data_IF_780161357133
#
_entry.id   IF_780161357133
#
_cell.length_a   1.000
_cell.length_b   1.000
_cell.length_c   1.000
_cell.angle_alpha   90.00
_cell.angle_beta   90.00
_cell.angle_gamma   90.00
#
_symmetry.space_group_name_H-M   'P 1'
#
loop_
_entity.id
_entity.type
_entity.pdbx_description
1 polymer ?
#
# COMPACT_ATOMS: atom_id res chain seq x y z
N UNK A 1 0.36 15.82 -7.09
CA UNK A 1 0.89 14.80 -6.23
C UNK A 1 1.53 15.35 -4.66
N UNK A 2 1.87 16.06 -4.22
CA UNK A 2 2.50 16.62 -3.44
C UNK A 2 0.81 16.72 -2.08
N UNK A 3 -0.02 17.04 -2.65
CA UNK A 3 -1.27 17.99 -1.78
C UNK A 3 -1.80 16.65 -1.80
N UNK A 4 -2.06 15.50 -2.64
CA UNK A 4 -2.60 14.36 -2.18
C UNK A 4 -1.94 13.39 -0.97
N UNK A 5 -0.37 13.50 -1.10
CA UNK A 5 0.19 12.98 0.04
C UNK A 5 -0.30 13.75 1.47
N UNK A 6 0.08 14.59 1.23
CA UNK A 6 -0.29 15.86 2.59
C UNK A 6 -1.64 15.55 3.06
N UNK A 7 -3.07 15.55 1.95
CA UNK A 7 -4.17 14.94 2.37
C UNK A 7 -4.29 13.65 2.86
N UNK A 8 -3.67 12.42 2.51
CA UNK A 8 -3.31 10.98 3.37
C UNK A 8 -2.83 11.18 4.55
N UNK A 9 -1.83 12.16 4.96
CA UNK A 9 -1.25 11.97 5.92
C UNK A 9 -2.13 12.64 7.20
N UNK A 10 -2.84 13.73 6.20
CA UNK A 10 -3.56 14.22 7.46
C UNK A 10 -5.05 13.32 7.88
N UNK A 11 -5.37 12.45 6.39
CA UNK A 11 -6.48 11.47 7.02
C UNK A 11 -6.06 10.21 7.81
N UNK A 12 -5.11 9.94 8.00
CA UNK A 12 -3.58 8.96 8.22
C UNK A 12 -3.67 9.63 9.68
N UNK A 13 -3.54 10.60 9.95
CA UNK A 13 -3.42 11.73 11.67
C UNK A 13 -5.16 11.44 12.36
N UNK A 14 -5.88 12.12 11.40
CA UNK A 14 -6.95 11.98 11.65
C UNK A 14 -7.88 10.60 12.27
N UNK A 15 -7.59 9.65 11.64
CA UNK A 15 -7.64 8.27 11.88
C UNK A 15 -7.32 7.27 12.80
N UNK A 16 -5.87 7.80 13.36
CA UNK A 16 -4.93 7.53 14.19
C UNK A 16 -5.31 8.17 15.08
N UNK A 17 -5.74 9.11 15.47
CA UNK A 17 -6.35 9.91 16.80
C UNK A 17 -7.72 9.70 17.05
N UNK A 18 -8.47 9.07 16.17
CA UNK A 18 -10.15 8.72 16.97
C UNK A 18 -9.96 6.97 17.05
N UNK A 19 -9.08 6.61 16.99
CA UNK A 19 -8.67 4.90 17.19
C UNK A 19 -9.27 4.37 18.53
N UNK A 20 -10.25 4.02 18.74
CA UNK A 20 -11.02 3.66 19.87
C UNK A 20 -10.05 2.44 20.87
N UNK A 21 -9.75 1.13 19.77
CA UNK A 21 -9.16 0.48 20.44
C UNK A 21 -7.86 0.14 20.74
N UNK A 22 -7.03 1.45 20.45
CA UNK A 22 -5.95 1.72 20.91
C UNK A 22 -5.66 2.73 22.05
N UNK A 23 -4.72 2.58 23.01
CA UNK A 23 -4.84 3.13 23.89
C UNK A 23 -3.47 4.87 23.54
N UNK A 24 -4.21 5.66 24.56
CA UNK A 24 -3.59 7.70 24.17
C UNK A 24 -2.23 7.31 23.62
N UNK A 25 -1.45 6.46 24.53
CA UNK A 25 0.17 6.13 24.48
C UNK A 25 0.40 5.85 23.16
N UNK A 26 -0.17 4.64 22.60
CA UNK A 26 0.39 4.13 21.51
C UNK A 26 0.03 4.62 20.62
N UNK A 27 -1.24 5.42 20.69
CA UNK A 27 -1.66 6.60 19.52
C UNK A 27 -0.72 8.10 19.05
N UNK A 28 0.22 8.68 20.53
CA UNK A 28 1.13 8.96 20.23
C UNK A 28 2.19 8.98 19.65
N UNK A 29 2.76 7.65 19.56
CA UNK A 29 3.84 6.77 19.18
C UNK A 29 3.16 7.06 17.84
N UNK A 30 1.91 6.54 17.25
CA UNK A 30 1.88 6.12 15.94
C UNK A 30 1.83 7.42 15.08
N UNK A 31 1.39 8.40 15.95
CA UNK A 31 1.37 10.10 15.01
C UNK A 31 2.87 10.65 14.59
N UNK A 32 3.68 9.92 15.91
CA UNK A 32 5.56 10.78 15.70
C UNK A 32 6.29 9.75 15.29
N UNK A 33 5.40 8.35 14.70
CA UNK A 33 6.52 7.77 13.26
C UNK A 33 5.80 8.24 12.28
N UNK A 34 4.57 8.97 12.09
CA UNK A 34 3.69 9.54 10.46
C UNK A 34 4.16 10.82 10.51
N UNK A 35 4.73 11.32 11.56
CA UNK A 35 5.03 12.44 11.10
C UNK A 35 6.73 13.14 10.80
N UNK A 36 7.38 11.75 10.77
CA UNK A 36 8.84 11.64 10.05
C UNK A 36 8.89 10.69 9.39
N UNK A 37 7.21 10.54 8.40
CA UNK A 37 7.49 9.78 6.86
C UNK A 37 8.26 11.06 5.82
N UNK A 38 8.93 10.17 5.06
CA UNK A 38 9.68 11.18 4.10
C UNK A 38 9.07 10.44 2.57
N UNK A 39 8.07 11.14 2.25
CA UNK A 39 7.90 11.25 0.58
C UNK A 39 9.27 11.28 -0.48
N UNK A 40 9.37 10.48 -0.96
CA UNK A 40 10.18 10.78 -2.32
C UNK A 40 9.15 10.24 -3.99
N UNK A 41 8.93 11.19 -4.42
CA UNK A 41 8.23 10.98 -5.62
C UNK A 41 9.24 11.58 -7.27
N UNK A 42 8.54 10.57 -7.80
CA UNK A 42 9.25 10.80 -9.59
C UNK A 42 10.42 9.94 -9.65
N UNK A 43 11.55 10.73 -9.88
CA UNK A 43 12.67 10.38 -9.39
C UNK A 43 13.99 10.70 -8.52
N UNK A 44 15.02 10.10 -8.35
CA UNK A 44 16.24 10.63 -7.66
C UNK A 44 17.40 11.76 -8.06
N UNK A 45 17.47 12.57 -6.69
CA UNK A 45 18.06 13.94 -7.43
C UNK A 45 19.91 13.83 -8.09
N UNK A 46 20.68 12.55 -7.37
CA UNK A 46 21.46 11.37 -7.65
C UNK A 46 21.21 10.79 -8.36
N UNK A 47 22.10 10.61 -9.84
CA UNK A 47 22.39 9.34 -10.42
C UNK A 47 23.61 8.40 -10.39
N UNK A 48 23.66 7.34 -10.18
CA UNK A 48 25.06 6.23 -9.99
C UNK A 48 25.60 6.31 -11.16
N UNK A 49 27.16 6.47 -10.50
CA UNK A 49 28.11 6.04 -11.88
C UNK A 49 27.93 4.88 -12.36
N UNK A 50 28.42 4.91 -13.58
CA UNK A 50 28.91 3.44 -14.03
C UNK A 50 30.20 4.01 -15.16
N UNK A 51 31.09 4.85 -14.71
CA UNK A 51 32.08 4.78 -15.41
C UNK A 51 33.34 3.58 -15.35
N UNK A 52 33.36 2.66 -13.97
CA UNK A 52 34.08 1.66 -14.09
C UNK A 52 33.56 0.51 -15.12
N UNK A 53 32.30 0.54 -15.61
CA UNK A 53 32.21 -0.39 -16.48
C UNK A 53 32.07 -0.49 -18.13
N UNK A 54 33.11 -0.98 -18.45
CA UNK A 54 33.37 -1.54 -19.78
C UNK A 54 32.33 -2.01 -20.76
N UNK A 55 31.78 -1.42 -21.86
CA UNK A 55 30.36 -2.33 -22.22
C UNK A 55 31.19 -2.63 -24.11
N UNK A 56 31.12 -3.78 -24.28
CA UNK A 56 31.45 -4.35 -25.64
C UNK A 56 30.55 -4.41 -26.56
N UNK A 57 30.91 -4.03 -28.15
CA UNK A 57 29.26 -4.76 -28.44
C UNK A 57 29.07 -5.80 -29.03
N UNK A 58 30.08 -7.32 -29.28
CA UNK A 58 30.08 -8.40 -29.82
C UNK A 58 31.00 -8.76 -28.14
N UNK A 59 30.53 -8.61 -27.08
CA UNK A 59 30.67 -9.04 -25.81
C UNK A 59 29.50 -9.24 -25.00
N UNK A 60 28.35 -10.02 -25.28
CA UNK A 60 27.18 -9.56 -24.36
C UNK A 60 27.50 -10.24 -22.72
N UNK A 61 27.71 -11.82 -23.29
CA UNK A 61 28.15 -12.44 -21.80
C UNK A 61 29.36 -11.58 -20.94
N UNK A 62 30.15 -11.29 -21.45
CA UNK A 62 31.27 -10.19 -20.69
C UNK A 62 30.64 -9.16 -20.05
N UNK A 63 29.38 -8.26 -20.87
CA UNK A 63 28.79 -7.09 -20.44
C UNK A 63 28.16 -7.67 -19.30
N UNK A 64 27.44 -8.84 -19.25
CA UNK A 64 26.51 -8.67 -18.34
C UNK A 64 27.75 -9.30 -16.57
N UNK A 65 28.84 -9.96 -17.14
CA UNK A 65 29.37 -10.90 -16.09
C UNK A 65 30.11 -9.26 -15.48
N UNK A 66 30.33 -8.10 -16.71
CA UNK A 66 31.22 -6.54 -15.69
C UNK A 66 30.13 -5.79 -15.18
N UNK A 67 28.99 -6.08 -15.39
CA UNK A 67 27.95 -5.44 -15.22
C UNK A 67 27.45 -5.86 -13.44
N UNK A 68 27.32 -7.01 -13.34
CA UNK A 68 27.03 -7.59 -12.00
C UNK A 68 28.18 -7.63 -11.17
N UNK A 69 28.91 -7.73 -11.63
CA UNK A 69 30.67 -7.42 -10.78
C UNK A 69 30.83 -6.28 -9.91
N UNK A 70 30.24 -5.63 -10.66
CA UNK A 70 30.36 -3.70 -10.70
C UNK A 70 29.48 -3.05 -9.44
N UNK A 71 27.93 -3.51 -9.59
CA UNK A 71 26.99 -3.69 -8.53
C UNK A 71 27.12 -4.65 -7.37
N UNK A 72 27.24 -5.38 -7.51
CA UNK A 72 28.41 -6.24 -5.88
C UNK A 72 29.09 -5.09 -5.56
N UNK A 73 30.28 -4.90 -6.39
CA UNK A 73 31.46 -4.13 -5.53
C UNK A 73 30.86 -3.11 -5.61
N UNK A 74 29.78 -2.14 -5.98
CA UNK A 74 29.07 -1.21 -4.94
C UNK A 74 28.40 -1.23 -3.96
N UNK A 75 27.68 -2.62 -3.85
CA UNK A 75 26.93 -2.80 -2.97
C UNK A 75 27.78 -3.12 -1.62
N UNK A 76 29.16 -4.07 -1.45
CA UNK A 76 30.25 -3.68 -0.59
C UNK A 76 30.84 -2.63 -0.72
N UNK A 77 31.06 -1.50 -1.02
CA UNK A 77 31.48 -0.57 -0.48
C UNK A 77 30.47 0.82 -0.01
N UNK A 78 28.90 0.24 0.22
CA UNK A 78 28.45 1.13 0.98
C UNK A 78 28.99 0.85 2.66
N UNK A 79 29.34 -0.58 3.09
CA UNK A 79 29.65 -1.49 4.06
C UNK A 79 31.18 0.04 4.74
N UNK A 80 31.82 0.60 4.06
CA UNK A 80 32.58 1.58 4.47
C UNK A 80 32.04 2.73 4.99
N UNK A 81 30.92 3.15 4.56
CA UNK A 81 30.56 4.26 4.51
C UNK A 81 29.12 5.48 5.32
N UNK A 82 29.06 6.12 5.70
CA UNK A 82 27.41 6.57 6.24
C UNK A 82 26.20 5.73 5.09
N UNK A 83 25.25 5.75 5.73
CA UNK A 83 23.79 5.11 4.66
C UNK A 83 23.76 6.39 3.96
N UNK A 84 23.82 6.26 2.27
CA UNK A 84 22.87 7.20 1.66
C UNK A 84 21.28 6.86 1.79
N UNK A 85 20.35 8.25 2.28
CA UNK A 85 19.47 8.19 2.61
C UNK A 85 19.22 9.09 1.39
N UNK A 86 19.43 9.69 -0.05
CA UNK A 86 18.99 9.58 -1.15
C UNK A 86 18.83 8.43 -2.28
N UNK A 87 19.16 7.27 -1.75
CA UNK A 87 19.39 5.83 -2.54
C UNK A 87 17.41 5.94 -2.82
N UNK A 88 17.20 5.35 -4.43
CA UNK A 88 16.28 4.78 -3.99
C UNK A 88 16.35 3.76 -4.82
N UNK A 89 15.22 2.51 -4.62
CA UNK A 89 15.65 1.06 -4.72
C UNK A 89 14.64 0.74 -6.16
N UNK A 90 13.84 1.29 -6.55
CA UNK A 90 13.58 1.34 -7.72
C UNK A 90 13.89 2.61 -9.08
N UNK A 91 13.93 2.18 -10.22
CA UNK A 91 14.05 3.19 -11.06
C UNK A 91 12.90 4.35 -11.63
N UNK A 92 13.15 5.15 -12.33
CA UNK A 92 11.64 5.78 -12.35
C UNK A 92 10.94 5.18 -13.71
N UNK A 93 11.25 4.48 -14.38
CA UNK A 93 10.56 3.92 -15.72
C UNK A 93 9.65 3.02 -14.77
N UNK A 94 9.69 2.58 -13.68
CA UNK A 94 9.12 1.25 -13.50
C UNK A 94 7.62 1.57 -11.96
N UNK A 95 7.04 0.85 -13.18
CA UNK A 95 5.34 1.28 -12.87
C UNK A 95 5.40 0.11 -11.13
N UNK A 96 5.30 0.54 -10.37
CA UNK A 96 5.29 0.00 -8.92
C UNK A 96 5.65 1.31 -8.02
N UNK A 97 5.54 1.45 -6.45
CA UNK A 97 5.80 2.15 -5.26
C UNK A 97 6.63 1.05 -4.04
N UNK A 98 6.81 1.50 -3.42
CA UNK A 98 7.16 0.96 -2.18
C UNK A 98 7.19 1.76 -1.10
N UNK A 99 7.16 1.05 0.02
CA UNK A 99 7.94 1.91 1.82
C UNK A 99 8.89 0.83 2.20
N UNK A 100 9.93 1.73 2.56
CA UNK A 100 10.96 1.25 3.31
C UNK A 100 10.94 1.51 4.68
N UNK A 101 10.88 0.21 5.60
CA UNK A 101 11.02 0.67 7.29
C UNK A 101 12.19 1.44 7.70
N UNK A 102 13.74 0.92 7.20
CA UNK A 102 14.56 1.55 7.67
C UNK A 102 14.68 3.05 7.50
N UNK A 103 14.10 3.94 6.40
CA UNK A 103 14.32 5.33 6.38
C UNK A 103 13.04 5.38 6.71
N UNK A 104 12.08 4.93 6.96
CA UNK A 104 10.74 5.41 7.11
C UNK A 104 10.27 6.23 5.55
N UNK A 105 10.07 6.02 4.37
CA UNK A 105 9.79 6.73 3.60
C UNK A 105 9.07 5.63 2.63
N UNK A 106 8.19 6.69 1.57
CA UNK A 106 7.12 6.03 0.51
C UNK A 106 7.95 6.87 -0.94
N UNK A 107 8.39 5.53 -1.70
CA UNK A 107 8.53 6.00 -2.95
C UNK A 107 7.96 5.64 -3.70
N UNK A 108 7.59 7.08 -4.84
CA UNK A 108 6.75 6.56 -6.05
C UNK A 108 7.09 6.88 -7.24
N UNK A 109 7.82 6.22 -7.64
CA UNK A 109 8.50 6.24 -9.33
C UNK A 109 7.65 7.17 -10.67
N UNK A 110 8.02 7.69 -11.28
CA UNK A 110 7.46 8.87 -12.32
C UNK A 110 6.76 8.04 -13.06
N UNK A 111 6.76 6.65 -13.46
CA UNK A 111 5.89 5.81 -14.18
C UNK A 111 4.25 5.00 -13.42
N UNK A 112 4.31 5.27 -12.06
CA UNK A 112 3.18 5.16 -11.25
C UNK A 112 2.19 5.92 -11.42
N UNK A 113 2.56 6.95 -12.00
CA UNK A 113 2.11 8.64 -11.71
C UNK A 113 1.26 9.09 -13.36
N UNK A 114 0.45 7.42 -13.47
CA UNK A 114 0.28 7.66 -14.96
C UNK A 114 -1.51 7.15 -15.41
N UNK A 115 -2.61 7.16 -14.91
CA UNK A 115 -3.67 6.63 -15.44
C UNK A 115 -3.12 4.97 -15.76
N UNK A 116 -4.18 4.31 -14.85
CA UNK A 116 -5.77 4.80 -14.11
C UNK A 116 -5.22 4.80 -12.81
N UNK A 117 -3.82 5.31 -12.68
CA UNK A 117 -3.70 5.52 -10.73
C UNK A 117 -3.84 7.18 -10.84
N UNK A 118 -2.94 7.74 -11.98
CA UNK A 118 -3.12 9.45 -11.30
C UNK A 118 -3.38 10.25 -12.89
N UNK A 119 -4.23 10.81 -12.91
CA UNK A 119 -4.54 11.41 -14.29
C UNK A 119 -5.34 13.27 -13.59
N UNK A 120 -4.11 14.21 -13.84
CA UNK A 120 -4.11 15.50 -13.39
C UNK A 120 -5.54 16.51 -14.02
N UNK A 121 -6.36 15.71 -15.30
CA UNK A 121 -7.30 16.22 -15.95
C UNK A 121 -8.46 15.67 -15.21
N UNK A 122 -8.51 14.47 -14.78
CA UNK A 122 -9.84 13.90 -14.11
C UNK A 122 -10.31 14.61 -12.80
N UNK A 123 -11.51 14.00 -12.30
CA UNK A 123 -12.11 14.12 -11.23
C UNK A 123 -11.71 13.32 -10.47
N UNK A 124 -11.27 14.03 -9.26
CA UNK A 124 -9.89 14.00 -7.84
C UNK A 124 -10.37 12.41 -7.32
N UNK A 125 -11.86 11.78 -7.32
CA UNK A 125 -12.49 10.44 -6.95
C UNK A 125 -11.91 9.59 -7.49
N UNK A 126 -11.66 9.29 -8.99
CA UNK A 126 -10.70 8.47 -9.19
C UNK A 126 -9.29 8.67 -8.97
N UNK A 127 -8.42 9.70 -8.75
CA UNK A 127 -7.20 9.98 -8.62
C UNK A 127 -7.16 9.63 -7.06
N UNK A 128 -8.36 9.63 -6.17
CA UNK A 128 -8.16 8.84 -4.20
C UNK A 128 -8.13 7.39 -4.79
N UNK A 129 -8.91 7.02 -5.56
CA UNK A 129 -9.62 5.51 -6.00
C UNK A 129 -8.20 4.78 -6.46
N UNK A 130 -7.52 5.63 -7.02
CA UNK A 130 -6.30 5.33 -7.59
C UNK A 130 -4.96 5.57 -6.86
N UNK A 131 -4.16 6.45 -7.40
CA UNK A 131 -2.89 6.64 -6.55
C UNK A 131 -3.15 7.05 -5.04
N UNK A 132 -4.20 7.82 -4.50
CA UNK A 132 -4.50 7.97 -3.52
C UNK A 132 -4.62 6.50 -2.68
N UNK A 133 -5.32 5.43 -2.63
CA UNK A 133 -5.45 4.21 -2.17
C UNK A 133 -3.70 3.86 -2.40
N UNK A 134 -3.02 3.65 -3.54
CA UNK A 134 -1.84 3.35 -3.30
C UNK A 134 -0.45 4.42 -2.38
N UNK A 135 -0.78 5.62 -1.91
CA UNK A 135 -0.16 6.43 -1.32
C UNK A 135 -0.03 6.10 0.26
N UNK A 136 -2.02 6.03 0.57
CA UNK A 136 -2.38 4.92 1.76
C UNK A 136 -1.99 3.49 1.91
N UNK A 137 -1.61 3.17 1.06
CA UNK A 137 -1.19 1.31 1.17
C UNK A 137 0.23 1.79 1.73
N UNK A 138 1.18 2.42 1.30
CA UNK A 138 2.42 2.49 1.31
C UNK A 138 2.66 3.64 2.82
N UNK A 139 2.02 3.59 2.83
CA UNK A 139 1.92 5.10 4.42
C UNK A 139 1.46 3.76 5.84
N UNK A 140 0.28 2.90 5.12
CA UNK A 140 -0.19 1.62 5.70
C UNK A 140 1.17 0.51 6.27
N UNK A 141 2.42 0.36 4.96
CA UNK A 141 3.22 -0.51 5.37
C UNK A 141 4.10 0.15 6.13
N UNK A 142 3.98 1.48 6.84
CA UNK A 142 4.73 1.69 8.24
C UNK A 142 3.96 1.28 9.62
N UNK A 143 2.77 0.39 9.25
CA UNK A 143 1.83 0.30 10.40
C UNK A 143 1.37 -0.79 10.52
N UNK A 144 1.45 -2.02 9.36
CA UNK A 144 1.58 -3.50 9.20
C UNK A 144 1.96 -4.37 10.26
N UNK A 145 2.20 -5.54 10.32
CA UNK A 145 2.49 -6.55 11.36
C UNK A 145 4.17 -6.44 11.02
N UNK A 146 4.67 -6.03 10.34
CA UNK A 146 6.41 -5.74 10.28
C UNK A 146 6.69 -4.54 10.56
N UNK A 147 6.00 -3.46 9.57
CA UNK A 147 6.52 -2.29 9.86
C UNK A 147 5.88 -1.72 10.82
N UNK A 148 4.96 -1.99 11.88
CA UNK A 148 4.66 -2.07 13.56
C UNK A 148 5.69 -1.85 14.21
N UNK A 149 6.83 -3.01 13.65
CA UNK A 149 8.34 -3.16 14.91
C UNK A 149 9.50 -2.30 14.52
N UNK A 150 9.13 -0.92 13.65
CA UNK A 150 10.41 -0.19 13.95
C UNK A 150 9.75 1.50 14.50
N UNK A 151 10.37 1.89 14.99
CA UNK A 151 10.06 3.23 15.38
C UNK A 151 10.18 3.85 13.68
N UNK A 152 9.86 5.74 14.20
CA UNK A 152 9.74 6.88 12.68
C UNK A 152 11.67 6.89 12.34
N UNK A 153 12.06 6.62 13.40
CA UNK A 153 13.91 6.48 13.01
C UNK A 153 14.55 5.63 12.12
N UNK A 154 13.69 4.53 11.52
CA UNK A 154 13.59 3.08 11.31
C UNK A 154 14.33 1.88 11.86
N UNK A 155 14.46 2.21 13.49
CA UNK A 155 15.00 1.68 14.53
C UNK A 155 13.87 0.36 14.85
N UNK A 156 14.52 -0.85 14.95
CA UNK A 156 13.79 -2.20 15.21
C UNK A 156 13.33 -1.64 16.93
N UNK A 157 12.62 -1.40 17.34
CA UNK A 157 11.99 -1.01 18.45
C UNK A 157 10.56 -1.11 18.95
N UNK A 158 10.09 -1.90 19.76
CA UNK A 158 9.10 -2.00 20.55
C UNK A 158 8.46 -0.49 21.19
N UNK A 159 7.46 0.28 20.62
CA UNK A 159 6.98 1.51 20.68
C UNK A 159 5.35 1.30 21.01
N UNK A 160 4.41 -0.30 21.63
CA UNK A 160 3.62 -0.70 21.74
C UNK A 160 3.35 -1.10 22.89
N UNK A 161 2.10 -0.81 23.95
CA UNK A 161 2.11 -0.95 25.31
C UNK A 161 1.32 -2.73 24.79
N UNK A 162 1.22 -3.57 25.77
CA UNK A 162 1.46 -5.35 25.59
C UNK A 162 -0.35 -5.09 24.90
N UNK A 163 -0.95 -4.71 25.76
CA UNK A 163 -2.44 -4.48 25.85
C UNK A 163 -3.01 -3.97 24.06
N UNK A 164 -2.45 -2.75 23.56
CA UNK A 164 -2.47 -2.23 22.87
C UNK A 164 -1.93 -3.57 21.33
N UNK A 165 -0.62 -4.41 21.18
CA UNK A 165 -0.07 -5.34 20.83
C UNK A 165 -1.08 -6.50 20.57
N UNK A 166 -1.88 -7.06 21.90
CA UNK A 166 -2.74 -8.07 21.50
C UNK A 166 -4.00 -7.93 21.09
N UNK A 167 -4.75 -6.28 21.03
CA UNK A 167 -5.66 -6.25 20.03
C UNK A 167 -5.27 -6.34 18.56
N UNK A 168 -4.73 -5.17 18.36
CA UNK A 168 -4.03 -5.58 17.16
C UNK A 168 -3.26 -6.79 16.57
N UNK A 169 -2.86 -7.79 17.42
CA UNK A 169 -3.08 -9.29 17.02
C UNK A 169 -4.13 -10.09 17.06
N UNK A 170 -5.66 -9.53 17.72
CA UNK A 170 -7.04 -9.97 17.43
C UNK A 170 -7.21 -9.75 16.00
N UNK A 171 -6.90 -8.55 16.14
CA UNK A 171 -7.72 -8.04 14.07
C UNK A 171 -6.93 -8.32 12.96
N UNK A 172 -5.46 -8.66 13.52
CA UNK A 172 -4.52 -9.44 12.34
C UNK A 172 -5.38 -10.68 11.93
N UNK A 173 -5.11 -11.32 13.25
CA UNK A 173 -5.51 -12.98 12.97
C UNK A 173 -7.51 -12.79 12.42
N UNK A 174 -8.39 -11.69 12.68
CA UNK A 174 -9.41 -11.90 12.09
C UNK A 174 -9.38 -11.56 10.54
N UNK A 175 -8.58 -10.81 9.99
CA UNK A 175 -8.37 -10.67 8.57
C UNK A 175 -7.33 -12.09 8.05
N UNK A 176 -6.32 -12.41 8.24
CA UNK A 176 -5.99 -14.02 7.98
C UNK A 176 -7.02 -14.78 8.10
N UNK A 177 -7.72 -15.06 8.75
CA UNK A 177 -8.88 -15.68 8.77
C UNK A 177 -9.82 -15.82 7.20
N UNK A 178 -10.08 -14.02 7.49
CA UNK A 178 -11.13 -13.70 5.99
C UNK A 178 -10.09 -14.32 4.68
N UNK A 179 -9.39 -14.03 4.88
CA UNK A 179 -8.26 -13.79 3.13
C UNK A 179 -8.14 -16.16 3.09
N UNK A 180 -7.96 -16.63 4.44
CA UNK A 180 -7.87 -18.32 4.32
C UNK A 180 -8.89 -18.64 3.41
N UNK A 181 -10.07 -18.03 3.07
CA UNK A 181 -10.97 -18.52 2.86
C UNK A 181 -11.40 -18.50 1.46
N UNK A 182 -10.45 -17.58 0.68
CA UNK A 182 -10.21 -17.27 -0.42
C UNK A 182 -9.67 -17.94 -1.23
N UNK A 183 -10.43 -18.15 -2.39
CA UNK A 183 -9.87 -19.40 -3.81
C UNK A 183 -9.89 -18.59 -4.89
N UNK A 184 -8.77 -18.29 -5.88
CA UNK A 184 -8.80 -17.25 -7.11
C UNK A 184 -9.94 -18.22 -7.62
N UNK A 185 -11.11 -17.16 -8.52
CA UNK A 185 -12.37 -18.07 -9.23
C UNK A 185 -11.25 -18.65 -10.50
N UNK A 186 -10.62 -18.76 -11.00
CA UNK A 186 -9.40 -19.76 -11.78
C UNK A 186 -9.17 -20.68 -11.50
N UNK A 187 -9.57 -20.96 -10.18
CA UNK A 187 -9.00 -22.25 -9.50
C UNK A 187 -9.55 -22.78 -8.42
N UNK A 188 -9.51 -24.40 -8.52
CA UNK A 188 -10.60 -24.94 -7.68
C UNK A 188 -9.95 -25.16 -6.07
N UNK A 189 -9.18 -25.39 -5.81
CA UNK A 189 -8.68 -26.06 -4.29
C UNK A 189 -7.50 -24.96 -3.59
N UNK A 190 -6.74 -24.37 -4.71
CA UNK A 190 -5.92 -22.81 -3.85
C UNK A 190 -6.35 -21.84 -3.03
N UNK A 191 -5.83 -22.11 -1.88
CA UNK A 191 -6.67 -20.51 -1.49
C UNK A 191 -5.33 -20.21 -0.92
N UNK A 192 -5.90 -18.70 -0.62
CA UNK A 192 -4.71 -17.80 -0.20
C UNK A 192 -4.49 -17.89 0.69
N UNK A 193 -3.01 -18.06 1.16
CA UNK A 193 -2.45 -17.57 2.54
C UNK A 193 -2.58 -16.39 2.95
N UNK A 194 -3.61 -16.37 3.95
CA UNK A 194 -4.13 -15.07 4.57
C UNK A 194 -2.60 -14.76 5.31
N UNK A 195 -1.96 -15.85 6.16
CA UNK A 195 -1.16 -15.37 7.16
C UNK A 195 0.35 -14.61 5.93
N UNK A 196 0.42 -15.39 5.12
CA UNK A 196 1.88 -14.73 4.33
C UNK A 196 1.31 -13.68 3.79
N UNK A 197 0.19 -12.95 3.20
CA UNK A 197 -0.65 -12.14 2.17
C UNK A 197 -0.75 -10.54 3.75
N UNK A 198 -0.64 -10.88 4.86
CA UNK A 198 -1.09 -10.23 5.90
C UNK A 198 -0.75 -8.68 5.91
N UNK A 199 0.57 -8.52 5.19
CA UNK A 199 1.17 -7.15 5.33
C UNK A 199 0.51 -6.27 4.59
N UNK A 200 0.06 -6.86 3.16
CA UNK A 200 -0.27 -6.32 2.10
C UNK A 200 -1.75 -6.02 2.62
N UNK A 201 -2.97 -7.30 3.05
CA UNK A 201 -3.92 -6.72 3.18
C UNK A 201 -4.22 -5.68 4.32
N UNK A 202 -3.26 -5.74 5.09
CA UNK A 202 -3.33 -4.55 5.73
C UNK A 202 -3.16 -3.26 5.34
N UNK A 203 -2.18 -3.17 4.27
CA UNK A 203 -1.85 -2.32 3.82
C UNK A 203 -2.95 -1.37 3.08
N UNK A 204 -3.34 -2.45 1.89
CA UNK A 204 -4.67 -2.13 1.19
C UNK A 204 -5.95 -1.77 1.83
N UNK A 205 -6.01 -2.20 2.82
CA UNK A 205 -7.49 -1.60 3.55
C UNK A 205 -7.31 -0.77 4.32
N UNK A 206 -6.29 -0.36 4.89
CA UNK A 206 -5.90 0.95 5.36
C UNK A 206 -5.77 1.64 4.67
N UNK A 207 -4.95 1.49 3.21
CA UNK A 207 -4.86 2.49 1.94
C UNK A 207 -6.15 2.68 1.31
N UNK A 208 -7.31 1.94 1.03
CA UNK A 208 -8.41 2.46 0.75
C UNK A 208 -9.18 3.53 1.26
N UNK A 209 -9.49 2.93 2.76
CA UNK A 209 -9.69 3.62 3.70
C UNK A 209 -9.51 4.60 4.12
N UNK A 210 -8.25 5.13 4.34
CA UNK A 210 -7.83 6.40 4.49
C UNK A 210 -8.33 7.16 3.06
N UNK A 211 -7.88 7.07 2.08
CA UNK A 211 -8.19 6.95 0.94
C UNK A 211 -9.59 8.04 0.82
N UNK A 212 -10.49 7.42 1.24
CA UNK A 212 -11.66 7.52 1.15
C UNK A 212 -12.08 9.03 2.31
N UNK A 213 -11.42 9.02 3.34
CA UNK A 213 -11.54 10.05 4.27
C UNK A 213 -10.76 11.38 3.91
N UNK A 214 -9.52 11.02 3.09
CA UNK A 214 -8.72 12.06 2.32
C UNK A 214 -9.54 12.66 1.34
N UNK A 215 -10.57 12.08 0.90
CA UNK A 215 -11.06 12.27 -0.28
C UNK A 215 -12.45 13.33 0.44
N UNK A 216 -12.95 12.76 1.53
CA UNK A 216 -13.73 13.48 2.26
C UNK A 216 -13.25 14.92 2.54
N UNK A 217 -12.33 15.01 3.16
CA UNK A 217 -11.70 15.97 3.90
C UNK A 217 -11.40 16.84 2.51
N UNK A 218 -10.95 16.54 1.46
CA UNK A 218 -10.82 17.43 0.27
C UNK A 218 -11.91 18.26 -0.12
N UNK A 219 -12.96 17.49 0.47
CA UNK A 219 -14.21 18.26 -0.16
C UNK A 219 -15.05 19.11 0.88
N UNK A 220 -14.05 18.98 1.95
CA UNK A 220 -14.88 20.32 2.43
C UNK A 220 -16.15 19.64 3.19
N UNK A 221 -16.30 18.89 3.59
CA UNK A 221 -18.11 18.70 3.99
C UNK A 221 -18.74 18.63 2.69
N UNK A 222 -18.88 18.92 1.82
CA UNK A 222 -19.44 18.78 0.20
C UNK A 222 -19.53 17.49 0.05
N UNK A 223 -20.90 17.34 -0.90
CA UNK A 223 -21.42 16.23 -1.62
C UNK A 223 -20.66 16.30 -3.26
N UNK A 224 -18.97 15.76 -3.21
CA UNK A 224 -18.46 16.06 -4.42
C UNK A 224 -19.47 15.81 -5.71
N UNK A 225 -19.06 16.09 -7.22
CA UNK A 225 -19.66 15.92 -7.76
C UNK A 225 -20.55 14.78 -8.69
N UNK A 226 -21.50 14.59 -9.11
CA UNK A 226 -22.03 13.30 -9.82
C UNK A 226 -21.63 13.49 -11.07
N UNK A 227 -20.76 12.20 -11.57
CA UNK A 227 -20.17 12.07 -12.51
C UNK A 227 -20.86 10.78 -13.42
N UNK A 228 -21.32 10.64 -14.49
CA UNK A 228 -21.77 9.41 -15.61
C UNK A 228 -22.55 8.78 -14.53
N UNK A 229 -23.53 9.32 -13.86
CA UNK A 229 -24.39 8.86 -12.53
C UNK A 229 -23.89 8.09 -11.34
N UNK A 230 -22.59 8.35 -10.81
CA UNK A 230 -22.08 7.70 -10.04
C UNK A 230 -21.37 8.68 -8.66
N UNK A 231 -22.11 9.01 -7.87
CA UNK A 231 -21.18 9.27 -6.59
C UNK A 231 -20.11 9.98 -6.97
N UNK A 232 -19.03 10.54 -5.91
CA UNK A 232 -17.90 10.48 -5.73
C UNK A 232 -17.31 9.18 -5.05
N UNK A 233 -17.96 8.94 -3.84
CA UNK A 233 -17.48 7.49 -3.17
C UNK A 233 -17.82 6.91 -3.94
N UNK A 234 -18.95 6.23 -5.26
CA UNK A 234 -18.99 5.25 -5.93
C UNK A 234 -17.53 5.46 -6.76
N UNK A 235 -17.43 6.70 -7.38
CA UNK A 235 -15.88 6.42 -8.56
C UNK A 235 -14.50 6.23 -7.75
N UNK A 236 -14.56 6.66 -6.05
CA UNK A 236 -13.45 6.15 -5.37
C UNK A 236 -13.43 4.59 -5.11
N UNK A 237 -14.48 3.36 -4.97
CA UNK A 237 -14.42 2.19 -5.28
C UNK A 237 -14.00 1.87 -6.58
N UNK A 238 -14.68 2.36 -7.96
CA UNK A 238 -14.46 2.17 -9.25
C UNK A 238 -13.19 2.44 -9.62
N UNK A 239 -12.23 3.19 -9.07
CA UNK A 239 -11.20 3.70 -9.12
C UNK A 239 -10.02 2.83 -8.33
N UNK A 240 -10.24 2.39 -7.35
CA UNK A 240 -9.71 0.95 -6.90
C UNK A 240 -10.16 -0.66 -7.29
N UNK A 241 -11.17 -0.66 -8.01
CA UNK A 241 -11.39 -1.67 -8.89
C UNK A 241 -10.77 -1.54 -10.02
N UNK A 242 -10.86 -0.58 -10.75
CA UNK A 242 -9.40 -0.16 -12.35
C UNK A 242 -8.62 -0.57 -12.19
N UNK A 243 -7.81 0.02 -11.33
CA UNK A 243 -6.53 -0.34 -10.63
C UNK A 243 -6.23 -1.55 -10.46
N UNK A 244 -6.88 -2.35 -10.04
CA UNK A 244 -6.51 -4.15 -10.22
C UNK A 244 -7.06 -5.09 -11.25
N UNK A 245 -7.33 -4.40 -12.10
CA UNK A 245 -7.69 -4.83 -13.45
C UNK A 245 -6.36 -5.63 -14.57
N UNK A 246 -6.74 -7.37 -13.66
CA UNK A 246 -4.99 -8.03 -13.47
C UNK A 246 -5.93 -9.34 -14.10
N UNK A 247 -5.14 -10.26 -14.72
CA UNK A 247 -5.49 -11.72 -14.53
C UNK A 247 -4.57 -12.38 -15.10
N UNK A 248 -3.94 -13.68 -14.47
CA UNK A 248 -2.68 -14.64 -14.30
C UNK A 248 -3.54 -15.62 -15.44
N UNK A 249 -2.67 -16.36 -16.15
CA UNK A 249 -3.03 -17.97 -16.33
C UNK A 249 -2.72 -18.78 -15.11
N UNK A 250 -3.56 -19.85 -15.02
CA UNK A 250 -3.23 -21.00 -13.82
C UNK A 250 -2.71 -21.41 -13.56
N UNK A 251 -1.61 -21.66 -13.94
CA UNK A 251 0.03 -21.85 -13.65
C UNK A 251 0.43 -20.47 -13.01
N UNK A 252 0.45 -19.37 -13.58
CA UNK A 252 1.00 -18.59 -12.98
C UNK A 252 0.16 -17.93 -11.33
N UNK A 253 -1.11 -18.12 -11.63
CA UNK A 253 -2.03 -17.87 -9.99
C UNK A 253 -1.57 -19.14 -9.54
N UNK A 254 -1.54 -20.26 -9.32
CA UNK A 254 -1.03 -21.25 -8.94
C UNK A 254 0.86 -20.77 -8.12
N UNK A 255 1.37 -20.46 -9.10
CA UNK A 255 2.86 -19.56 -8.52
C UNK A 255 2.83 -18.64 -7.87
N UNK A 256 2.24 -17.44 -8.16
CA UNK A 256 2.06 -16.33 -6.98
C UNK A 256 1.24 -16.61 -5.76
N UNK A 257 0.13 -17.25 -5.15
CA UNK A 257 0.02 -18.20 -4.31
C UNK A 257 0.94 -18.39 -3.23
N UNK A 258 1.95 -18.90 -3.90
CA UNK A 258 3.45 -19.92 -3.07
C UNK A 258 4.03 -18.69 -2.93
N UNK A 259 4.58 -17.75 -3.56
CA UNK A 259 5.39 -16.82 -3.44
C UNK A 259 5.49 -15.18 -3.58
N UNK A 260 4.24 -15.02 -3.85
CA UNK A 260 4.15 -13.26 -3.79
C UNK A 260 3.44 -13.12 -2.63
N UNK A 261 4.05 -11.98 -2.18
CA UNK A 261 2.89 -11.80 -0.75
C UNK A 261 1.63 -11.17 -0.83
N UNK A 262 1.51 -10.13 -2.16
CA UNK A 262 -0.19 -9.81 -2.85
C UNK A 262 -1.07 -10.98 -2.69
N UNK A 263 -2.40 -10.28 -2.32
CA UNK A 263 -3.01 -11.15 -2.73
C UNK A 263 -3.46 -11.33 -3.76
N UNK A 264 -4.53 -11.56 -4.90
CA UNK A 264 -4.23 -11.71 -5.82
C UNK A 264 -5.71 -10.53 -6.27
N UNK A 265 -5.60 -10.31 -7.84
CA UNK A 265 -6.16 -8.74 -7.65
C UNK A 265 -7.78 -8.59 -7.33
N UNK A 266 -8.50 -9.71 -7.10
CA UNK A 266 -9.70 -9.75 -7.35
C UNK A 266 -10.19 -9.69 -5.71
N UNK A 267 -9.27 -10.11 -5.01
CA UNK A 267 -9.22 -10.04 -3.57
C UNK A 267 -8.54 -8.73 -2.57
N UNK A 268 -7.64 -8.25 -3.22
CA UNK A 268 -7.34 -6.80 -3.28
C UNK A 268 -8.18 -5.52 -3.47
N UNK A 269 -9.20 -6.26 -4.89
CA UNK A 269 -10.90 -5.64 -4.71
C UNK A 269 -12.21 -5.98 -3.76
N UNK A 270 -12.33 -7.19 -3.83
CA UNK A 270 -13.22 -7.69 -3.20
C UNK A 270 -13.50 -7.73 -1.77
N UNK A 271 -12.01 -8.50 -1.09
CA UNK A 271 -11.94 -8.59 -0.15
C UNK A 271 -11.44 -7.08 0.93
N UNK A 272 -11.02 -6.60 0.15
CA UNK A 272 -11.23 -4.97 0.69
C UNK A 272 -12.11 -4.40 1.36
N UNK A 273 -13.06 -4.04 0.13
CA UNK A 273 -14.23 -3.17 -0.08
C UNK A 273 -15.52 -3.86 1.24
N UNK A 274 -15.57 -4.79 1.06
CA UNK A 274 -16.44 -5.66 2.24
C UNK A 274 -15.98 -5.62 3.74
N UNK A 275 -14.77 -4.82 3.98
CA UNK A 275 -14.95 -4.28 5.34
C UNK A 275 -15.27 -3.32 5.55
N UNK A 276 -15.33 -2.39 4.88
CA UNK A 276 -15.51 -0.87 4.61
C UNK A 276 -16.72 -0.34 4.54
N UNK A 277 -17.58 0.17 5.66
CA UNK A 277 -18.39 0.71 6.12
C UNK A 277 -19.75 1.16 4.57
N UNK A 278 -18.30 2.46 4.13
CA UNK A 278 -18.98 3.06 2.93
C UNK A 278 -19.28 2.65 1.47
N UNK A 279 -18.39 1.56 1.78
CA UNK A 279 -19.39 0.55 0.33
C UNK A 279 -20.55 -0.10 0.56
N UNK A 280 -21.02 -0.20 1.79
CA UNK A 280 -22.59 -0.93 2.05
C UNK A 280 -23.55 0.31 1.83
N UNK A 281 -22.98 1.94 1.90
CA UNK A 281 -23.76 2.70 1.93
C UNK A 281 -23.86 3.29 0.53
N UNK A 282 -22.75 3.48 -0.20
CA UNK A 282 -22.14 4.19 -1.57
C UNK A 282 -22.92 2.97 -2.64
N UNK A 283 -23.48 1.46 -2.28
CA UNK A 283 -23.64 0.51 -3.14
C UNK A 283 -25.00 -0.41 -2.55
N UNK A 284 -25.85 0.62 -1.45
CA UNK A 284 -27.01 0.04 -1.00
C UNK A 284 -27.02 -1.74 -0.52
N UNK A 285 -25.81 -2.09 -0.05
CA UNK A 285 -25.46 -3.83 0.21
C UNK A 285 -26.75 -4.16 1.48
N UNK A 286 -27.30 -5.40 1.12
CA UNK A 286 -27.90 -5.91 2.25
C UNK A 286 -27.69 -7.27 2.27
N UNK A 287 -28.08 -7.86 3.01
CA UNK A 287 -27.57 -9.56 3.80
C UNK A 287 -28.21 -10.46 2.77
N UNK A 288 -28.20 -10.36 1.60
CA UNK A 288 -28.95 -10.60 0.11
C UNK A 288 -26.98 -10.80 -0.33
N UNK A 289 -27.03 -9.88 -0.30
CA UNK A 289 -25.46 -9.66 -1.42
C UNK A 289 -24.12 -10.81 -1.06
N UNK A 290 -23.44 -10.92 -2.15
CA UNK A 290 -22.57 -11.80 -2.47
C UNK A 290 -21.27 -11.56 -1.08
N UNK A 291 -20.68 -10.02 -1.24
CA UNK A 291 -19.77 -9.59 -0.92
C UNK A 291 -20.49 -8.74 0.58
N UNK A 292 -21.71 -9.09 1.26
CA UNK A 292 -22.00 -8.71 2.57
C UNK A 292 -20.62 -9.40 3.43
N UNK A 293 -20.81 -8.51 4.38
CA UNK A 293 -20.34 -9.14 5.85
C UNK A 293 -21.13 -8.73 7.11
N UNK A 294 -21.34 -9.28 7.89
CA UNK A 294 -22.00 -8.59 9.63
C UNK A 294 -21.16 -7.78 9.95
N UNK A 295 -21.54 -6.61 10.83
CA UNK A 295 -20.99 -5.40 10.94
C UNK A 295 -20.10 -5.87 11.90
N UNK A 296 -19.98 -6.71 12.95
CA UNK A 296 -19.02 -7.43 13.76
C UNK A 296 -18.15 -8.53 13.31
N UNK A 297 -17.90 -8.94 12.10
CA UNK A 297 -17.17 -9.67 11.54
C UNK A 297 -16.05 -8.86 10.33
N UNK A 298 -16.60 -7.43 10.14
CA UNK A 298 -15.98 -6.52 9.75
C UNK A 298 -14.64 -6.13 10.18
N UNK A 299 -13.07 -6.12 9.50
CA UNK A 299 -11.74 -6.02 9.93
C UNK A 299 -12.02 -3.89 10.10
N UNK A 300 -11.40 -4.03 11.19
CA UNK A 300 -11.01 -2.56 11.09
C UNK A 300 -9.50 -2.57 11.82
N UNK A 301 -8.76 -1.98 11.48
CA UNK A 301 -7.50 -1.51 11.98
C UNK A 301 -6.81 -0.37 12.08
N UNK A 302 -6.92 0.52 10.95
CA UNK A 302 -6.49 1.96 10.63
C UNK A 302 -7.50 2.72 10.09
N UNK A 303 -8.47 2.34 10.39
CA UNK A 303 -9.96 2.79 9.86
C UNK A 303 -10.92 2.40 10.92
#
# INVERSE_FOLDING_TARGET
>A
MEVLVDNLREAYRVSITDLEWMTPQTRERALQKLDKFTPKIGYPATWRDYSAITIRRDDLLGNVRRATAAECDRGLAKLAGPVDRDEWFMTPQTVNAYYNPGMNEIVFPAAILQPPFFDADADDAANYGGIGAVIGHEIGHGFDDQGSKYDGDGNLVNWWTDTDRDEFGVRTKALIKQYDEFVPRELSDQHVNGAFTVGENIGDLGGLSIALLAYEISLGGGAGPVIDGLTGVQRVFYGWAQVWRTKAREAEAIRRLSVDPHSPPEFRCNGVVRNIDAFYEAFGLTTEDELFLEADQRVRIWS
#
